data_IF_955910852516
#
_entry.id   IF_955910852516
#
_cell.length_a   1.000
_cell.length_b   1.000
_cell.length_c   1.000
_cell.angle_alpha   90.00
_cell.angle_beta   90.00
_cell.angle_gamma   90.00
#
_symmetry.space_group_name_H-M   'P 1'
#
loop_
_entity.id
_entity.type
_entity.pdbx_description
1 polymer ?
#
# COMPACT_ATOMS: atom_id res chain seq x y z
N UNK A 1 -9.25 6.32 13.38
CA UNK A 1 -9.88 6.02 12.42
C UNK A 1 -9.23 4.20 12.03
N UNK A 2 -10.13 3.61 12.09
CA UNK A 2 -9.61 2.01 11.60
C UNK A 2 -9.77 1.46 10.54
N UNK A 3 -9.07 1.12 9.45
CA UNK A 3 -9.27 0.46 8.09
C UNK A 3 -9.70 -0.53 7.95
N UNK A 4 -8.84 -1.27 8.69
CA UNK A 4 -9.42 -2.41 9.13
C UNK A 4 -9.26 -2.73 10.94
N UNK A 5 -10.10 -3.73 11.21
CA UNK A 5 -10.93 -3.72 12.46
C UNK A 5 -10.66 -4.86 13.04
N UNK A 6 -10.11 -5.67 13.93
CA UNK A 6 -9.73 -6.84 14.31
C UNK A 6 -11.02 -6.80 15.33
N UNK A 7 -12.14 -7.40 14.56
CA UNK A 7 -13.19 -7.76 15.34
C UNK A 7 -13.30 -9.03 16.38
N UNK A 8 -12.13 -10.06 16.75
CA UNK A 8 -11.85 -11.06 18.03
C UNK A 8 -11.09 -9.85 18.96
N UNK A 9 -10.69 -8.97 18.55
CA UNK A 9 -9.89 -8.30 20.04
C UNK A 9 -10.77 -6.90 20.43
N UNK A 10 -12.15 -7.01 19.85
CA UNK A 10 -13.22 -5.61 19.98
C UNK A 10 -13.59 -5.02 21.73
N UNK A 11 -13.62 -6.37 22.54
CA UNK A 11 -13.70 -6.16 23.97
C UNK A 11 -12.10 -5.77 24.56
N UNK A 12 -11.11 -5.29 24.13
CA UNK A 12 -9.97 -5.15 24.30
C UNK A 12 -9.60 -3.42 23.74
N UNK A 13 -10.21 -3.31 22.34
CA UNK A 13 -10.22 -2.30 22.16
C UNK A 13 -11.44 -1.36 22.19
N UNK A 14 -12.68 -1.45 23.04
CA UNK A 14 -13.61 -1.29 23.88
C UNK A 14 -13.07 -0.80 25.02
N UNK A 15 -12.38 -1.07 25.74
CA UNK A 15 -11.50 -0.84 27.02
C UNK A 15 -10.76 0.43 26.61
N UNK A 16 -9.71 0.55 25.70
CA UNK A 16 -8.83 0.95 25.47
C UNK A 16 -8.82 2.41 24.10
N UNK A 17 -10.11 2.32 23.19
CA UNK A 17 -10.49 3.05 22.04
C UNK A 17 -11.50 3.68 22.31
N UNK A 18 -12.86 3.46 23.62
CA UNK A 18 -14.25 3.78 23.09
C UNK A 18 -14.14 4.88 22.53
N UNK A 19 -14.00 6.12 22.48
CA UNK A 19 -14.18 7.91 22.13
C UNK A 19 -13.90 7.42 20.61
N UNK A 20 -13.11 6.28 20.04
CA UNK A 20 -12.84 6.28 18.33
C UNK A 20 -13.29 4.64 17.73
N UNK A 21 -13.95 4.07 18.69
CA UNK A 21 -14.43 2.93 17.96
C UNK A 21 -15.48 2.86 18.05
N UNK A 22 -15.60 2.07 16.59
CA UNK A 22 -16.74 1.87 15.47
C UNK A 22 -17.57 0.99 16.15
N UNK A 23 -19.31 0.82 16.46
CA UNK A 23 -19.77 -0.22 17.04
C UNK A 23 -19.65 -1.36 16.26
N UNK A 24 -19.65 -2.60 17.03
CA UNK A 24 -19.35 -4.02 16.60
C UNK A 24 -20.44 -4.25 15.45
N UNK A 25 -21.36 -3.77 15.13
CA UNK A 25 -22.67 -3.82 14.70
C UNK A 25 -22.49 -3.39 13.07
N UNK A 26 -21.46 -2.67 13.31
CA UNK A 26 -21.58 -1.69 11.95
C UNK A 26 -20.46 -1.71 11.15
N UNK A 27 -19.74 -2.74 11.87
CA UNK A 27 -18.03 -3.44 11.12
C UNK A 27 -18.55 -4.16 9.91
N UNK A 28 -18.33 -4.01 8.91
CA UNK A 28 -17.88 -4.77 7.78
C UNK A 28 -17.32 -6.01 7.50
N UNK A 29 -18.03 -6.79 8.55
CA UNK A 29 -17.36 -8.02 8.65
C UNK A 29 -16.84 -8.78 7.14
N UNK A 30 -15.30 -9.61 7.28
CA UNK A 30 -14.98 -10.00 5.78
C UNK A 30 -15.11 -11.67 6.00
N UNK A 31 -15.39 -11.91 4.70
CA UNK A 31 -15.65 -13.70 4.80
C UNK A 31 -14.52 -13.96 4.96
N UNK A 32 -15.05 -15.36 5.15
CA UNK A 32 -13.63 -16.06 5.12
C UNK A 32 -12.79 -15.85 6.36
N UNK A 33 -13.27 -14.78 7.39
CA UNK A 33 -12.11 -14.66 8.57
C UNK A 33 -12.72 -15.11 9.75
N UNK A 34 -14.29 -16.09 9.31
CA UNK A 34 -14.93 -16.43 10.63
C UNK A 34 -15.22 -15.48 11.95
N UNK A 35 -15.41 -14.27 10.98
CA UNK A 35 -15.48 -12.90 11.93
C UNK A 35 -14.57 -12.26 13.01
N UNK A 36 -13.48 -12.84 12.53
CA UNK A 36 -12.14 -12.07 13.43
C UNK A 36 -11.68 -10.65 13.00
N UNK A 37 -11.51 -10.47 11.47
CA UNK A 37 -11.62 -9.24 11.02
C UNK A 37 -12.61 -8.84 10.20
N UNK A 38 -12.74 -7.37 10.09
CA UNK A 38 -13.54 -6.85 9.36
C UNK A 38 -12.99 -5.00 9.07
N UNK A 39 -13.96 -4.28 8.07
CA UNK A 39 -13.40 -2.83 7.62
C UNK A 39 -14.64 -2.38 8.17
N UNK A 40 -13.86 -0.49 7.89
CA UNK A 40 -14.76 0.26 8.12
C UNK A 40 -15.75 0.33 7.39
N UNK A 41 -17.37 0.71 8.09
CA UNK A 41 -18.63 0.88 7.39
C UNK A 41 -18.33 1.64 5.94
N UNK A 42 -18.00 2.49 5.99
CA UNK A 42 -17.80 3.17 4.46
C UNK A 42 -17.37 2.81 3.60
N UNK A 43 -15.82 1.37 3.72
CA UNK A 43 -15.42 0.97 2.63
C UNK A 43 -16.18 -0.54 2.22
N UNK A 44 -17.27 -0.17 1.57
CA UNK A 44 -18.05 -0.88 0.76
C UNK A 44 -17.88 -1.52 -0.36
N UNK A 45 -16.76 -0.41 -1.01
CA UNK A 45 -16.24 -1.01 -2.28
C UNK A 45 -15.14 -1.90 -2.24
N UNK A 46 -14.50 -1.77 -0.84
CA UNK A 46 -12.72 -2.64 -0.69
C UNK A 46 -13.22 -4.31 -0.47
N UNK A 47 -14.92 -4.12 0.67
CA UNK A 47 -15.22 -5.44 1.02
C UNK A 47 -15.96 -5.90 -0.14
N UNK A 48 -16.68 -5.19 -1.09
CA UNK A 48 -16.46 -6.10 -2.42
C UNK A 48 -15.69 -6.41 -3.01
N UNK A 49 -14.23 -6.02 -3.30
CA UNK A 49 -13.26 -6.36 -3.74
C UNK A 49 -12.68 -7.59 -3.01
N UNK A 50 -13.05 -7.29 -1.78
CA UNK A 50 -12.54 -9.03 -1.32
C UNK A 50 -13.30 -10.26 -1.54
N UNK A 51 -14.58 -9.82 -1.47
CA UNK A 51 -15.63 -10.78 -1.60
C UNK A 51 -15.28 -11.21 -3.37
N UNK A 52 -14.89 -10.42 -3.73
CA UNK A 52 -14.64 -10.77 -5.57
C UNK A 52 -13.32 -11.61 -5.53
N UNK A 53 -12.61 -11.66 -4.74
CA UNK A 53 -11.24 -12.39 -4.21
C UNK A 53 -9.96 -11.68 -5.00
N UNK A 54 -10.40 -10.49 -5.06
CA UNK A 54 -9.36 -9.32 -5.89
C UNK A 54 -9.30 -8.22 -4.71
N UNK A 55 -9.31 -8.48 -3.51
CA UNK A 55 -8.25 -7.88 -2.16
C UNK A 55 -8.10 -9.05 -1.68
N UNK A 56 -6.43 -8.66 -0.78
CA UNK A 56 -5.71 -9.70 -0.01
C UNK A 56 -5.69 -8.42 1.02
N UNK A 57 -5.55 -8.58 2.36
CA UNK A 57 -5.26 -7.64 3.80
C UNK A 57 -3.92 -8.32 4.07
N UNK A 58 -2.42 -7.75 4.07
CA UNK A 58 -1.44 -8.38 5.49
C UNK A 58 -1.54 -7.66 6.35
N UNK A 59 -1.67 -8.36 7.36
CA UNK A 59 -2.10 -7.71 8.98
C UNK A 59 -0.12 -7.92 9.41
N UNK A 60 -0.02 -7.00 10.62
CA UNK A 60 1.15 -7.06 11.35
C UNK A 60 2.29 -7.20 10.59
N UNK A 61 2.05 -5.76 9.16
CA UNK A 61 3.67 -5.60 8.48
C UNK A 61 4.13 -4.85 9.37
N UNK A 62 5.62 -4.54 9.56
CA UNK A 62 6.23 -3.69 10.16
C UNK A 62 7.73 -3.76 10.20
N UNK A 63 8.66 -3.11 10.36
CA UNK A 63 10.03 -3.40 11.08
C UNK A 63 10.75 -3.21 12.11
N UNK A 64 11.77 -4.42 12.62
CA UNK A 64 12.31 -4.13 13.78
C UNK A 64 13.04 -2.70 13.96
N UNK A 65 12.78 -2.38 15.29
CA UNK A 65 13.57 -1.05 15.96
C UNK A 65 12.58 0.20 15.31
N UNK A 66 11.64 0.91 15.20
CA UNK A 66 10.88 1.88 14.38
C UNK A 66 11.72 3.18 14.81
N UNK A 67 12.17 3.77 13.31
CA UNK A 67 13.29 4.88 13.22
C UNK A 67 12.05 6.07 13.18
N UNK A 68 12.31 6.84 14.21
CA UNK A 68 11.12 8.23 14.29
C UNK A 68 11.21 9.12 13.55
N UNK A 69 12.33 9.19 12.89
CA UNK A 69 12.00 9.95 11.29
C UNK A 69 11.46 9.91 10.29
N UNK A 70 10.57 10.87 10.43
CA UNK A 70 9.38 10.78 9.42
C UNK A 70 10.21 9.93 7.43
N UNK A 71 11.54 11.08 7.00
CA UNK A 71 11.96 10.51 6.23
C UNK A 71 12.37 9.28 6.00
N UNK A 72 13.17 9.00 7.38
CA UNK A 72 14.17 7.68 7.00
C UNK A 72 12.67 6.50 6.96
N UNK A 73 12.09 6.39 8.03
CA UNK A 73 10.55 5.23 7.54
C UNK A 73 10.23 5.63 6.23
N UNK A 74 10.19 6.43 5.62
CA UNK A 74 9.72 6.28 3.97
C UNK A 74 10.16 5.70 3.72
N UNK A 75 11.66 5.96 3.48
CA UNK A 75 12.23 5.87 2.77
C UNK A 75 12.33 3.87 3.05
N UNK A 76 12.47 3.22 4.14
CA UNK A 76 12.56 1.90 4.44
C UNK A 76 11.45 1.08 3.77
N UNK A 77 9.94 2.00 4.01
CA UNK A 77 9.08 1.76 2.99
C UNK A 77 9.14 1.39 1.57
N UNK A 78 9.63 2.85 1.17
CA UNK A 78 9.38 2.67 -0.13
C UNK A 78 11.05 1.68 -0.95
N UNK A 79 12.02 1.65 -0.20
CA UNK A 79 12.80 0.91 -0.69
C UNK A 79 13.27 -0.76 -0.42
N UNK A 80 12.31 -0.80 0.65
CA UNK A 80 11.76 -2.29 1.63
C UNK A 80 13.43 -2.86 2.23
N UNK A 81 13.87 -1.65 2.37
CA UNK A 81 15.84 -2.04 2.94
C UNK A 81 15.38 -2.31 4.40
N UNK A 82 16.27 -2.76 5.11
CA UNK A 82 16.54 -3.32 6.04
C UNK A 82 16.94 -1.40 7.36
N UNK A 83 16.56 -1.63 8.60
CA UNK A 83 16.40 0.05 9.00
C UNK A 83 17.95 0.77 9.12
N UNK A 84 19.16 -0.20 9.03
CA UNK A 84 20.24 0.36 8.68
C UNK A 84 20.80 0.41 7.68
N UNK A 85 20.11 -0.31 6.63
CA UNK A 85 20.69 -0.07 5.23
C UNK A 85 20.18 0.94 4.45
N UNK A 86 20.82 1.65 3.51
CA UNK A 86 20.79 2.86 2.55
C UNK A 86 20.35 2.20 1.53
N UNK A 87 19.28 1.96 0.42
CA UNK A 87 19.44 1.61 -1.24
C UNK A 87 18.73 2.65 -2.04
N UNK A 88 19.48 2.59 -3.06
CA UNK A 88 19.45 3.71 -4.11
C UNK A 88 18.19 3.51 -5.08
N UNK A 89 17.37 2.17 -5.03
CA UNK A 89 16.33 1.47 -5.80
C UNK A 89 15.11 1.18 -4.51
N UNK A 90 13.56 1.51 -5.47
CA UNK A 90 12.59 1.01 -4.89
C UNK A 90 12.36 -0.58 -4.80
N UNK A 91 11.59 -1.11 -3.57
CA UNK A 91 11.15 -2.35 -4.50
C UNK A 91 10.31 -2.46 -5.24
N UNK A 92 9.09 -2.03 -5.31
CA UNK A 92 8.09 -1.76 -6.59
C UNK A 92 9.23 -1.79 -8.01
N UNK A 93 10.65 -0.47 -7.79
CA UNK A 93 10.68 -0.39 -8.85
C UNK A 93 11.71 -1.42 -9.45
N UNK A 94 12.37 -2.05 -8.84
CA UNK A 94 13.50 -3.28 -8.54
C UNK A 94 12.20 -4.21 -9.23
N UNK A 95 11.29 -4.52 -8.81
CA UNK A 95 10.01 -5.76 -9.66
C UNK A 95 9.34 -5.24 -10.69
N UNK A 96 9.83 -4.07 -11.48
CA UNK A 96 9.01 -3.43 -12.75
C UNK A 96 10.31 -3.79 -13.50
N UNK A 97 11.70 -3.69 -13.11
CA UNK A 97 12.78 -3.39 -14.12
C UNK A 97 12.49 -4.86 -14.43
N UNK A 98 12.75 -6.29 -13.65
CA UNK A 98 12.78 -7.20 -13.47
C UNK A 98 11.82 -7.79 -14.83
N UNK A 99 11.21 -7.51 -14.51
CA UNK A 99 9.34 -7.72 -15.18
C UNK A 99 9.37 -7.31 -16.82
N UNK A 100 10.12 -5.66 -16.28
CA UNK A 100 10.45 -5.00 -17.57
C UNK A 100 11.66 -4.39 -18.42
N UNK A 101 12.82 -5.73 -18.54
CA UNK A 101 14.19 -5.31 -18.43
C UNK A 101 14.22 -3.88 -19.40
N UNK A 102 13.53 -3.77 -20.48
CA UNK A 102 14.12 -2.70 -21.60
C UNK A 102 13.58 -1.48 -21.22
N UNK A 103 12.82 -0.86 -19.98
CA UNK A 103 11.86 0.11 -20.03
C UNK A 103 13.41 1.12 -19.76
N UNK A 104 13.27 2.00 -20.38
CA UNK A 104 12.09 2.74 -20.82
C UNK A 104 11.95 2.61 -22.62
N UNK A 105 12.79 2.02 -22.75
CA UNK A 105 13.87 2.23 -24.32
C UNK A 105 12.52 1.37 -24.90
N UNK A 106 11.98 0.50 -24.54
CA UNK A 106 10.92 -1.15 -25.07
C UNK A 106 9.62 -0.42 -24.63
N UNK A 107 9.61 0.49 -23.73
CA UNK A 107 8.39 0.81 -23.32
C UNK A 107 7.72 1.95 -22.85
N UNK A 108 6.16 2.57 -23.04
CA UNK A 108 5.39 1.98 -23.53
C UNK A 108 5.30 1.09 -25.33
N UNK A 109 4.60 0.42 -25.72
CA UNK A 109 4.69 0.44 -26.76
C UNK A 109 3.34 0.25 -27.59
N UNK A 110 2.93 -0.06 -28.63
CA UNK A 110 1.93 -0.95 -29.70
C UNK A 110 1.47 -1.93 -28.47
N UNK A 111 1.72 -2.72 -28.08
CA UNK A 111 1.13 -3.71 -26.83
C UNK A 111 1.01 -3.49 -25.83
N UNK A 112 1.40 -2.55 -25.54
CA UNK A 112 1.54 -1.74 -23.89
C UNK A 112 1.73 -0.39 -23.95
N UNK A 113 0.43 0.02 -24.27
CA UNK A 113 0.37 1.60 -24.49
C UNK A 113 0.53 2.71 -22.88
N UNK A 114 0.59 1.66 -22.09
CA UNK A 114 0.26 2.28 -20.38
C UNK A 114 1.84 2.17 -19.64
N UNK A 115 2.00 3.04 -18.84
CA UNK A 115 3.11 3.18 -18.46
C UNK A 115 3.12 2.06 -17.05
N UNK A 116 3.94 1.42 -16.97
CA UNK A 116 4.47 0.33 -16.20
C UNK A 116 3.79 0.58 -14.48
N UNK A 117 3.91 2.16 -13.87
CA UNK A 117 2.95 2.41 -13.06
C UNK A 117 3.00 3.76 -12.79
N UNK A 118 1.69 4.54 -12.04
CA UNK A 118 1.31 5.88 -11.91
C UNK A 118 1.25 6.08 -10.20
N UNK A 119 2.61 6.98 -10.07
CA UNK A 119 2.69 7.90 -9.20
C UNK A 119 1.02 9.11 -9.03
N UNK A 120 0.20 9.15 -7.98
CA UNK A 120 -0.50 10.48 -7.82
C UNK A 120 -0.13 11.78 -6.93
N UNK A 121 -0.12 12.77 -7.09
CA UNK A 121 0.04 13.55 -5.90
C UNK A 121 1.24 14.10 -5.82
N UNK A 122 2.30 13.76 -6.80
CA UNK A 122 3.80 14.22 -6.81
C UNK A 122 4.63 13.73 -7.69
N UNK A 123 6.06 13.89 -7.25
CA UNK A 123 6.98 13.40 -8.34
C UNK A 123 7.47 11.41 -8.08
N UNK A 124 7.79 11.14 -9.21
CA UNK A 124 8.50 9.58 -8.75
C UNK A 124 8.96 9.75 -7.82
N UNK A 125 8.52 8.33 -6.58
CA UNK A 125 9.01 8.32 -5.53
C UNK A 125 10.10 7.25 -5.55
N UNK A 126 11.40 7.16 -4.46
CA UNK A 126 12.02 6.07 -4.67
C UNK A 126 11.59 4.57 -4.84
N UNK A 127 10.43 4.45 -4.28
CA UNK A 127 9.60 3.42 -4.31
C UNK A 127 9.34 2.45 -5.95
N UNK A 128 9.35 3.44 -6.85
CA UNK A 128 9.68 3.36 -8.25
C UNK A 128 11.13 3.79 -8.83
N UNK A 129 11.58 3.85 -7.92
CA UNK A 129 13.06 3.67 -8.86
C UNK A 129 13.74 2.59 -9.00
N UNK A 130 14.89 3.02 -9.64
CA UNK A 130 15.69 1.38 -10.17
C UNK A 130 16.84 1.99 -10.50
N UNK A 131 18.07 2.30 -9.54
CA UNK A 131 19.25 2.50 -10.02
C UNK A 131 19.30 3.94 -11.29
N UNK A 132 18.67 5.05 -10.85
CA UNK A 132 18.28 6.34 -11.61
C UNK A 132 17.30 6.26 -12.92
N UNK A 133 16.92 5.20 -12.70
CA UNK A 133 15.61 5.05 -14.18
C UNK A 133 14.29 5.09 -13.39
N UNK A 134 13.17 6.27 -13.39
CA UNK A 134 12.47 6.20 -13.01
C UNK A 134 10.82 5.21 -13.35
N UNK A 135 10.65 3.99 -13.31
CA UNK A 135 9.64 2.80 -13.47
C UNK A 135 8.38 3.30 -13.18
N UNK A 136 8.13 4.53 -13.65
CA UNK A 136 6.56 5.27 -13.36
C UNK A 136 6.68 6.54 -14.20
N UNK A 137 5.27 6.80 -13.84
CA UNK A 137 4.89 8.34 -14.14
C UNK A 137 4.42 9.08 -13.04
N UNK A 138 4.55 10.33 -13.09
CA UNK A 138 4.00 10.91 -12.19
C UNK A 138 2.57 12.00 -12.65
N UNK A 139 1.52 11.80 -12.22
CA UNK A 139 0.24 12.25 -12.05
C UNK A 139 0.14 13.76 -10.90
N UNK A 140 0.21 14.81 -11.12
CA UNK A 140 -0.01 15.54 -10.25
C UNK A 140 -1.62 16.02 -9.27
N UNK A 141 -2.26 16.20 -10.36
CA UNK A 141 -3.87 16.40 -10.12
C UNK A 141 -4.79 15.68 -11.54
N UNK A 142 -5.67 15.82 -11.01
CA UNK A 142 -7.10 15.19 -12.15
C UNK A 142 -7.04 16.25 -13.64
N UNK A 143 -6.09 17.31 -13.60
CA UNK A 143 -6.29 17.80 -14.39
C UNK A 143 -4.73 17.86 -15.70
N UNK A 144 -3.78 16.58 -15.38
CA UNK A 144 -2.76 16.63 -15.81
C UNK A 144 -3.26 15.61 -17.24
N UNK A 145 -2.50 15.82 -18.04
CA UNK A 145 -2.55 14.93 -19.88
C UNK A 145 -2.58 13.87 -19.76
#
# INVERSE_FOLDING_TARGET
>A
MNTVIPIDQYTLLSQFRNNVLIPETDVLALSGTNGATGLHPSMTGMQNLWNDGKLSIVQAVGYPDPNFSHFRSTDIWETGADANQLLDSGWAGRFLNMEYPNYPVGFPNTDMPDPLAIRVGGPVGAGLQHMGVSMGAAIYNTDDP
#
